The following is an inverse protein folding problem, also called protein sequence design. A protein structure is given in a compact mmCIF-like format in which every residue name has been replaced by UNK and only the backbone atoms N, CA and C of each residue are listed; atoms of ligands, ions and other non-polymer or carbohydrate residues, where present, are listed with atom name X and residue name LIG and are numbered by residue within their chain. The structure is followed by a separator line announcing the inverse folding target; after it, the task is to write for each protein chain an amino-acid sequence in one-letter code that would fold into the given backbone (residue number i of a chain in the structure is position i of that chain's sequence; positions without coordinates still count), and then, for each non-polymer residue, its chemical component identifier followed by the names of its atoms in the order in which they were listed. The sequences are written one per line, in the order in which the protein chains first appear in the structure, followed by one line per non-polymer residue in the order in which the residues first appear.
data_IF_308723389559
#
_entry.id   IF_308723389559
#
_cell.length_a   1.000
_cell.length_b   1.000
_cell.length_c   1.000
_cell.angle_alpha   90.00
_cell.angle_beta   90.00
_cell.angle_gamma   90.00
#
_symmetry.space_group_name_H-M   'P 1'
#
loop_
_entity.id
_entity.type
_entity.pdbx_description
1 polymer ?
#
# COMPACT_ATOMS: atom_id res chain seq x y z
N UNK A 1 -10.84 17.40 1.08
CA UNK A 1 -10.81 17.67 -0.17
C UNK A 1 -11.95 16.87 -0.92
N UNK A 2 -12.42 15.45 -0.36
CA UNK A 2 -13.48 14.93 -0.41
C UNK A 2 -14.73 15.87 0.16
N UNK A 3 -14.84 15.94 1.39
CA UNK A 3 -15.62 16.73 2.08
C UNK A 3 -15.84 17.89 1.86
N UNK A 4 -15.32 18.68 0.87
CA UNK A 4 -15.13 20.18 0.80
C UNK A 4 -15.97 20.45 -0.96
N UNK A 5 -15.97 18.65 -1.37
CA UNK A 5 -16.68 18.70 -2.55
C UNK A 5 -15.05 18.96 -3.72
N UNK A 6 -13.91 19.21 -3.09
CA UNK A 6 -12.95 19.71 -4.53
C UNK A 6 -12.50 18.34 -5.37
N UNK A 7 -13.06 16.94 -4.98
CA UNK A 7 -12.75 16.05 -5.85
C UNK A 7 -14.23 14.83 -5.78
N UNK A 8 -14.23 14.21 -6.67
CA UNK A 8 -15.58 13.53 -6.99
C UNK A 8 -14.81 12.23 -6.31
N UNK A 9 -14.84 11.33 -5.30
CA UNK A 9 -14.48 9.83 -5.38
C UNK A 9 -15.06 8.79 -5.77
N UNK A 10 -14.88 7.53 -6.71
CA UNK A 10 -15.46 6.67 -7.09
C UNK A 10 -14.68 5.37 -6.66
N UNK A 11 -15.63 4.89 -5.76
CA UNK A 11 -15.17 3.16 -5.17
C UNK A 11 -15.51 2.14 -5.70
N UNK A 12 -14.93 1.68 -6.60
CA UNK A 12 -15.10 0.03 -7.30
C UNK A 12 -14.80 -0.74 -6.34
N UNK A 13 -15.69 -1.78 -6.60
CA UNK A 13 -15.07 -3.47 -6.36
C UNK A 13 -13.64 -3.70 -6.42
N UNK A 14 -12.94 -3.30 -6.86
CA UNK A 14 -11.97 -4.18 -7.11
C UNK A 14 -10.85 -2.99 -7.74
N UNK A 15 -9.40 -3.43 -6.79
CA UNK A 15 -8.08 -2.08 -7.87
C UNK A 15 -7.98 -2.31 -9.51
N UNK A 16 -8.39 -3.45 -9.87
CA UNK A 16 -8.21 -3.64 -11.10
C UNK A 16 -9.29 -2.70 -11.75
N UNK A 17 -10.91 -2.74 -11.19
CA UNK A 17 -11.61 -2.25 -11.88
C UNK A 17 -11.71 -0.52 -11.89
N UNK A 18 -10.41 0.18 -10.62
CA UNK A 18 -10.27 1.27 -10.65
C UNK A 18 -9.39 2.07 -11.79
N UNK A 19 -8.39 0.98 -11.96
CA UNK A 19 -7.41 0.98 -13.35
C UNK A 19 -7.95 0.69 -14.48
N UNK A 20 -8.73 0.07 -14.25
CA UNK A 20 -10.51 0.13 -16.04
C UNK A 20 -10.78 1.71 -16.23
N UNK A 21 -11.36 1.67 -15.09
CA UNK A 21 -11.86 3.79 -15.33
C UNK A 21 -10.62 4.57 -15.48
N UNK A 22 -9.66 4.13 -15.22
CA UNK A 22 -8.62 5.04 -15.28
C UNK A 22 -8.31 5.03 -16.95
N UNK A 23 -8.19 4.35 -17.48
CA UNK A 23 -8.12 3.91 -18.78
C UNK A 23 -8.77 4.42 -19.54
N UNK A 24 -10.16 4.05 -19.43
CA UNK A 24 -11.23 4.43 -20.13
C UNK A 24 -11.44 5.99 -19.73
N UNK A 25 -10.79 6.83 -18.97
CA UNK A 25 -10.99 8.24 -18.91
C UNK A 25 -11.96 8.97 -18.45
N UNK A 26 -12.24 8.12 -17.31
CA UNK A 26 -13.27 8.30 -16.48
C UNK A 26 -12.72 8.70 -15.08
N UNK A 27 -11.93 8.33 -14.56
CA UNK A 27 -11.32 9.04 -13.70
C UNK A 27 -9.91 9.84 -13.88
N UNK A 28 -9.30 10.98 -13.10
CA UNK A 28 -8.14 11.47 -13.61
C UNK A 28 -6.93 11.12 -12.40
N UNK A 29 -7.00 10.11 -11.16
CA UNK A 29 -6.47 9.25 -11.01
C UNK A 29 -6.73 8.10 -9.95
N UNK A 30 -6.18 7.65 -9.72
CA UNK A 30 -6.59 6.21 -8.76
C UNK A 30 -5.41 6.60 -7.64
N UNK A 31 -6.52 6.45 -6.45
CA UNK A 31 -5.48 7.02 -5.15
C UNK A 31 -5.17 5.74 -4.76
N UNK A 32 -3.90 5.12 -4.32
CA UNK A 32 -3.80 3.91 -3.39
C UNK A 32 -2.48 3.85 -2.62
N UNK A 33 -2.38 2.59 -2.00
CA UNK A 33 -0.90 2.19 -1.77
C UNK A 33 0.18 1.67 -2.83
N UNK A 34 1.06 2.81 -2.93
CA UNK A 34 1.94 2.77 -4.23
C UNK A 34 2.71 1.12 -4.22
N UNK A 35 2.72 0.26 -3.20
CA UNK A 35 3.47 -1.18 -3.32
C UNK A 35 1.66 -1.81 -4.47
N UNK A 36 0.53 -1.11 -3.95
CA UNK A 36 -0.40 -2.12 -4.57
C UNK A 36 -0.78 -1.18 -5.52
N UNK A 37 -0.68 -0.40 -6.02
CA UNK A 37 -1.01 0.58 -7.48
C UNK A 37 0.18 0.02 -8.69
N UNK A 38 1.51 0.28 -8.03
CA UNK A 38 2.44 -0.55 -9.20
C UNK A 38 2.30 -2.00 -9.27
N UNK A 39 1.87 -3.18 -8.63
CA UNK A 39 1.65 -4.53 -8.55
C UNK A 39 0.23 -4.70 -9.34
N UNK A 40 -0.34 -3.58 -9.29
CA UNK A 40 -1.83 -3.97 -10.39
C UNK A 40 -1.35 -3.30 -11.37
N UNK A 41 -0.67 -2.03 -12.04
CA UNK A 41 -0.27 -1.51 -13.26
C UNK A 41 0.67 -2.43 -14.36
N UNK A 42 1.83 -3.43 -13.42
CA UNK A 42 2.45 -4.31 -13.91
C UNK A 42 1.41 -5.62 -14.37
N UNK A 43 0.24 -5.98 -13.38
CA UNK A 43 -0.18 -7.07 -13.16
C UNK A 43 -1.30 -6.92 -14.91
N UNK A 44 -1.29 -5.89 -14.91
CA UNK A 44 -2.51 -5.43 -16.58
C UNK A 44 -1.91 -4.64 -17.21
N UNK A 45 -0.32 -4.73 -17.25
CA UNK A 45 0.12 -4.10 -18.74
C UNK A 45 -0.24 -3.07 -18.95
N UNK A 46 0.07 -2.09 -17.98
CA UNK A 46 -0.42 -0.60 -18.07
C UNK A 46 1.11 0.30 -17.66
N UNK A 47 2.17 -0.18 -17.81
CA UNK A 47 3.39 0.29 -17.23
C UNK A 47 3.47 2.18 -18.16
N UNK A 48 3.24 1.64 -19.48
CA UNK A 48 3.25 2.54 -20.61
C UNK A 48 2.37 3.67 -20.56
N UNK A 49 1.27 3.61 -19.87
CA UNK A 49 -0.01 4.14 -19.88
C UNK A 49 -0.50 5.05 -18.44
N UNK A 50 0.22 4.73 -17.71
CA UNK A 50 -0.29 5.11 -16.16
C UNK A 50 1.47 5.31 -15.40
N UNK A 51 1.80 6.76 -14.77
CA UNK A 51 2.14 6.96 -13.97
C UNK A 51 1.97 7.15 -12.04
N UNK A 52 3.42 7.07 -11.57
CA UNK A 52 2.67 7.05 -10.18
C UNK A 52 3.41 8.47 -9.84
N UNK A 53 2.79 9.64 -9.46
CA UNK A 53 2.85 10.68 -9.12
C UNK A 53 4.29 11.11 -8.38
N UNK A 54 5.26 11.52 -8.15
CA UNK A 54 6.89 12.14 -7.78
C UNK A 54 6.69 12.14 -6.01
N UNK A 55 5.45 12.92 -5.63
CA UNK A 55 4.98 13.48 -4.45
C UNK A 55 3.83 12.62 -3.89
N UNK A 56 4.36 11.58 -2.64
CA UNK A 56 2.73 10.94 -2.40
C UNK A 56 2.06 12.18 -1.55
N UNK A 57 0.18 11.56 -2.12
CA UNK A 57 -0.84 12.67 -1.24
C UNK A 57 -1.02 12.13 -0.05
N UNK A 58 -0.72 11.44 0.55
CA UNK A 58 -0.22 10.68 1.97
C UNK A 58 0.63 9.91 2.67
N UNK A 59 1.26 9.85 3.84
CA UNK A 59 2.23 9.27 4.68
C UNK A 59 1.71 8.28 4.99
N UNK A 60 1.52 7.26 5.29
CA UNK A 60 0.95 6.60 5.94
C UNK A 60 1.63 5.30 7.09
N UNK A 61 1.43 5.00 8.25
CA UNK A 61 1.83 3.71 8.98
C UNK A 61 1.07 2.23 8.39
N UNK A 62 1.95 1.35 8.52
CA UNK A 62 0.99 -0.08 8.82
C UNK A 62 1.12 -0.36 10.11
N UNK A 63 0.13 -1.20 10.60
CA UNK A 63 -0.02 -1.74 12.02
C UNK A 63 -0.74 -2.68 12.29
N UNK A 64 -0.73 -3.69 13.20
CA UNK A 64 -1.21 -5.01 13.30
C UNK A 64 -2.38 -4.46 13.80
N UNK A 65 -4.10 -5.11 13.15
CA UNK A 65 -4.65 -5.17 13.98
C UNK A 65 -5.32 -5.83 14.23
N UNK A 66 -5.80 -6.36 15.64
CA UNK A 66 -6.38 -7.35 16.79
C UNK A 66 -8.02 -7.34 16.88
N UNK A 67 -8.35 -8.34 16.78
CA UNK A 67 -9.66 -7.96 17.23
C UNK A 67 -9.92 -7.47 18.67
N UNK A 68 -11.01 -6.38 19.05
CA UNK A 68 -11.27 -5.55 20.50
C UNK A 68 -11.78 -6.71 21.29
N UNK A 69 -12.55 -7.42 20.77
CA UNK A 69 -13.49 -9.11 21.32
C UNK A 69 -12.69 -10.29 21.64
N UNK A 70 -11.71 -10.21 21.19
CA UNK A 70 -10.68 -11.14 21.54
C UNK A 70 -10.48 -11.37 23.06
N UNK A 71 -10.91 -12.62 23.73
CA UNK A 71 -10.24 -12.86 25.27
C UNK A 71 -8.40 -12.18 25.38
N UNK A 72 -7.82 -12.27 24.47
CA UNK A 72 -6.38 -12.43 24.46
C UNK A 72 -5.95 -11.21 23.84
N UNK A 73 -6.75 -10.52 23.32
CA UNK A 73 -6.31 -9.07 22.76
C UNK A 73 -4.82 -8.40 23.06
N UNK A 74 -5.24 -8.02 24.48
CA UNK A 74 -4.31 -6.76 25.21
C UNK A 74 -2.61 -8.16 25.00
N UNK A 75 -2.53 -9.18 25.40
CA UNK A 75 -1.53 -9.73 25.40
C UNK A 75 -0.88 -10.16 24.02
N UNK A 76 -1.65 -10.35 22.91
CA UNK A 76 -1.63 -10.67 21.61
C UNK A 76 -0.38 -9.08 20.82
N UNK A 77 -1.08 -8.24 21.52
CA UNK A 77 -0.68 -6.70 21.21
C UNK A 77 0.59 -6.46 21.90
N UNK A 78 1.04 -6.71 23.03
CA UNK A 78 2.20 -6.56 23.67
C UNK A 78 3.20 -7.29 23.13
N UNK A 79 2.48 -8.62 22.85
CA UNK A 79 3.94 -9.87 22.60
C UNK A 79 4.15 -9.15 20.90
N UNK A 80 3.33 -8.62 19.77
CA UNK A 80 3.53 -8.22 18.73
C UNK A 80 4.19 -6.43 19.02
N UNK A 81 4.32 -6.17 19.86
CA UNK A 81 5.00 -4.91 19.81
C UNK A 81 6.16 -5.10 20.64
N UNK A 82 6.41 -5.79 21.34
CA UNK A 82 7.49 -6.78 22.17
C UNK A 82 8.07 -6.89 21.14
N UNK A 83 7.95 -8.11 20.19
CA UNK A 83 8.56 -8.47 19.48
C UNK A 83 9.34 -7.63 18.08
N UNK A 84 8.33 -6.82 17.64
CA UNK A 84 9.37 -5.71 16.53
C UNK A 84 9.48 -4.69 17.67
N UNK A 85 9.86 -4.42 18.42
CA UNK A 85 10.91 -3.47 18.93
C UNK A 85 12.11 -4.36 19.51
N UNK A 86 12.35 -5.77 19.80
CA UNK A 86 13.40 -6.23 19.54
C UNK A 86 13.99 -6.81 18.25
N UNK A 87 13.29 -6.75 17.09
CA UNK A 87 14.23 -7.39 15.94
C UNK A 87 14.48 -5.51 15.46
N UNK A 88 13.77 -4.78 15.78
CA UNK A 88 14.47 -3.16 15.65
C UNK A 88 15.53 -3.20 15.94
N UNK A 89 16.03 -3.09 17.50
CA UNK A 89 16.87 -3.16 18.20
C UNK A 89 18.19 -3.53 18.14
N UNK A 90 18.26 -4.92 17.25
CA UNK A 90 19.05 -5.76 16.86
C UNK A 90 19.54 -6.00 15.41
N UNK A 91 18.84 -4.64 14.46
CA UNK A 91 19.04 -4.32 13.21
C UNK A 91 18.33 -5.67 12.19
N UNK A 92 17.98 -6.89 12.57
CA UNK A 92 17.14 -7.85 12.03
C UNK A 92 16.24 -7.55 11.09
N UNK A 93 15.17 -6.39 11.79
CA UNK A 93 13.89 -5.72 11.21
C UNK A 93 14.52 -4.70 9.85
N UNK A 94 15.70 -4.48 9.35
CA UNK A 94 16.28 -3.34 8.99
C UNK A 94 16.77 -4.35 7.38
N UNK A 95 17.19 -5.66 7.41
CA UNK A 95 17.37 -6.91 6.65
C UNK A 95 15.70 -7.28 6.16
N UNK A 96 15.14 -7.38 6.89
CA UNK A 96 14.03 -8.13 6.47
C UNK A 96 13.64 -7.09 5.42
N UNK A 97 13.19 -5.31 6.11
CA UNK A 97 12.62 -4.29 5.38
C UNK A 97 13.44 -4.60 4.02
N UNK A 98 14.83 -4.68 3.80
CA UNK A 98 15.62 -5.00 2.89
C UNK A 98 15.21 -5.60 1.54
N UNK A 99 15.48 -6.60 2.13
CA UNK A 99 15.63 -7.82 1.65
C UNK A 99 14.23 -7.96 0.48
N UNK A 100 12.96 -7.76 1.29
CA UNK A 100 11.93 -7.24 0.49
C UNK A 100 11.19 -6.36 -0.35
N UNK A 101 12.13 -5.09 0.26
CA UNK A 101 11.97 -3.78 -0.97
C UNK A 101 13.07 -4.06 -2.06
N UNK A 102 14.22 -4.44 -1.91
CA UNK A 102 15.03 -4.90 -2.84
C UNK A 102 14.58 -5.84 -3.89
N UNK A 103 14.21 -6.74 -3.27
CA UNK A 103 12.76 -7.82 -4.41
C UNK A 103 12.23 -7.31 -5.23
N UNK A 104 11.37 -6.20 -4.05
CA UNK A 104 9.96 -5.57 -5.11
C UNK A 104 10.47 -4.87 -6.21
N UNK A 105 11.14 -3.45 -5.67
CA UNK A 105 11.76 -3.29 -6.41
C UNK A 105 12.76 -3.35 -8.01
N UNK A 106 13.03 -4.66 -7.84
CA UNK A 106 13.30 -4.98 -8.86
C UNK A 106 12.75 -5.93 -10.49
N UNK A 107 11.61 -6.33 -9.46
CA UNK A 107 10.93 -6.66 -10.36
C UNK A 107 9.70 -5.37 -10.75
N UNK A 108 10.00 -4.24 -10.75
CA UNK A 108 9.53 -2.87 -11.20
C UNK A 108 10.55 -2.73 -12.14
N UNK A 109 11.69 -3.14 -12.62
CA UNK A 109 12.62 -2.32 -13.48
C UNK A 109 12.91 -3.21 -14.53
N UNK A 110 12.15 -4.36 -14.56
CA UNK A 110 12.12 -5.37 -15.63
C UNK A 110 10.92 -4.89 -16.58
N UNK A 111 11.52 -3.95 -17.66
CA UNK A 111 9.43 -3.72 -18.46
C UNK A 111 10.55 -2.81 -20.01
#
# INVERSE_FOLDING_TARGET
WVKDAKVRLLQPQSVEDCFRLLQKGKVDAVALNEFTGRAAVRKLHMASQVEAIERPVSILTLHVIIAKTHERAQRLLKYVNDGLERIRSNGIYGEIVDRHLTRFWGAQGQS
#
